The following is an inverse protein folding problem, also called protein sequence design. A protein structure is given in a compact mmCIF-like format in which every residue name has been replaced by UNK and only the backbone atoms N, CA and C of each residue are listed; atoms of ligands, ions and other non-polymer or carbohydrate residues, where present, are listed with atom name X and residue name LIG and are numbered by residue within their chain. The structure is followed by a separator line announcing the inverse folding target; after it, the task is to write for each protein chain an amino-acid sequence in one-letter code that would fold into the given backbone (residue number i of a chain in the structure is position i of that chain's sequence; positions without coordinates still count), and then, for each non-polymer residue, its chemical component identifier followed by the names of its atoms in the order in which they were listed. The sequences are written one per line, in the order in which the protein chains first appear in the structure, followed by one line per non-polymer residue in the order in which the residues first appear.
data_IF_526732774851
#
_entry.id   IF_526732774851
#
_cell.length_a   1.000
_cell.length_b   1.000
_cell.length_c   1.000
_cell.angle_alpha   90.00
_cell.angle_beta   90.00
_cell.angle_gamma   90.00
#
_symmetry.space_group_name_H-M   'P 1'
#
loop_
_entity.id
_entity.type
_entity.pdbx_description
1 polymer ?
#
# COMPACT_ATOMS: atom_id res chain seq x y z
N UNK A 1 -33.86 17.00 0.93
CA UNK A 1 -33.72 15.76 0.10
C UNK A 1 -33.45 14.85 1.08
N UNK A 2 -34.14 13.57 0.74
CA UNK A 2 -33.56 12.60 2.02
C UNK A 2 -32.41 12.21 2.13
N UNK A 3 -31.32 12.51 1.18
CA UNK A 3 -30.00 12.16 1.29
C UNK A 3 -29.32 13.33 2.78
N UNK A 4 -30.05 14.37 2.57
CA UNK A 4 -29.44 15.48 4.02
C UNK A 4 -29.51 15.36 5.02
N UNK A 5 -30.73 14.05 4.97
CA UNK A 5 -30.97 13.24 6.76
C UNK A 5 -29.72 12.61 7.34
N UNK A 6 -29.94 11.94 5.81
CA UNK A 6 -28.42 10.72 6.97
C UNK A 6 -27.33 11.08 7.64
N UNK A 7 -26.65 9.96 7.98
CA UNK A 7 -25.69 10.37 8.89
C UNK A 7 -23.97 10.66 7.76
N UNK A 8 -23.50 11.31 7.79
CA UNK A 8 -21.98 11.17 6.93
C UNK A 8 -21.18 9.79 7.84
N UNK A 9 -21.29 10.00 8.85
CA UNK A 9 -20.21 9.22 9.71
C UNK A 9 -21.62 7.96 10.40
N UNK A 10 -21.34 7.09 10.63
CA UNK A 10 -22.12 6.70 11.77
C UNK A 10 -21.19 5.58 12.42
N UNK A 11 -21.47 4.91 13.71
CA UNK A 11 -20.85 3.46 14.48
C UNK A 11 -21.95 2.79 14.44
N UNK A 12 -21.70 1.71 14.34
CA UNK A 12 -22.77 0.22 14.82
C UNK A 12 -22.14 -0.80 15.49
N UNK A 13 -22.15 -1.09 16.41
CA UNK A 13 -21.20 -1.97 17.09
C UNK A 13 -19.98 -2.23 17.36
N UNK A 14 -19.28 -0.58 17.47
CA UNK A 14 -18.05 -0.06 17.66
C UNK A 14 -17.19 0.15 16.22
N UNK A 15 -18.17 -0.46 15.00
CA UNK A 15 -17.65 -0.39 13.95
C UNK A 15 -18.31 1.17 13.23
N UNK A 16 -16.96 2.16 12.88
CA UNK A 16 -17.33 3.73 12.28
C UNK A 16 -17.62 3.20 10.41
N UNK A 17 -18.26 3.93 10.14
CA UNK A 17 -19.02 3.63 8.75
C UNK A 17 -18.73 5.55 8.16
N UNK A 18 -17.88 5.32 7.29
CA UNK A 18 -17.69 6.64 6.45
C UNK A 18 -17.17 6.68 4.77
N UNK A 19 -17.75 7.77 4.93
CA UNK A 19 -17.06 8.20 3.02
C UNK A 19 -15.60 7.19 2.96
N UNK A 20 -15.18 8.39 3.23
CA UNK A 20 -13.60 9.21 2.83
C UNK A 20 -12.70 8.39 4.15
N UNK A 21 -12.76 8.78 4.94
CA UNK A 21 -12.08 9.00 6.22
C UNK A 21 -12.22 10.33 7.52
N UNK A 22 -11.25 9.53 8.25
CA UNK A 22 -11.10 10.34 9.88
C UNK A 22 -9.84 10.39 10.39
N UNK A 23 -9.94 12.21 10.23
CA UNK A 23 -8.65 12.31 11.13
C UNK A 23 -8.99 13.03 12.53
N UNK A 24 -7.82 12.28 13.71
CA UNK A 24 -8.12 12.56 15.03
C UNK A 24 -8.61 13.97 15.17
N UNK A 25 -8.34 15.10 14.58
CA UNK A 25 -9.09 15.98 14.80
C UNK A 25 -10.48 16.82 14.41
N UNK A 26 -10.58 15.59 13.32
CA UNK A 26 -12.34 15.84 13.26
C UNK A 26 -13.16 14.55 14.25
N UNK A 27 -12.43 13.66 14.42
CA UNK A 27 -13.00 12.47 15.45
C UNK A 27 -13.05 13.33 16.66
N UNK A 28 -12.10 13.86 17.15
CA UNK A 28 -12.34 15.05 18.60
C UNK A 28 -14.01 16.07 18.69
N UNK A 29 -14.40 15.65 17.31
CA UNK A 29 -15.75 16.70 17.22
C UNK A 29 -16.60 15.82 17.64
N UNK A 30 -16.77 14.57 18.04
CA UNK A 30 -17.72 13.36 18.23
C UNK A 30 -18.72 13.25 16.81
N UNK A 31 -19.43 12.67 16.80
CA UNK A 31 -20.41 11.84 16.07
C UNK A 31 -21.73 12.97 15.72
N UNK A 32 -21.97 13.65 16.80
CA UNK A 32 -22.94 14.11 16.40
C UNK A 32 -22.43 15.41 15.76
N UNK A 33 -21.55 16.59 16.44
CA UNK A 33 -20.90 17.74 15.64
C UNK A 33 -20.37 17.22 13.98
N UNK A 34 -19.85 15.94 13.89
CA UNK A 34 -19.52 15.84 13.22
C UNK A 34 -20.56 15.95 11.63
N UNK A 35 -21.43 15.18 12.17
CA UNK A 35 -22.92 14.79 11.12
C UNK A 35 -23.36 16.54 10.97
N UNK A 36 -23.72 17.46 11.55
CA UNK A 36 -24.46 18.13 11.82
C UNK A 36 -23.42 19.26 11.16
N UNK A 37 -22.36 19.66 11.52
CA UNK A 37 -21.56 20.35 10.53
C UNK A 37 -21.16 19.94 9.01
N UNK A 38 -21.43 18.67 8.71
CA UNK A 38 -21.27 18.30 7.52
C UNK A 38 -22.35 18.43 6.50
N UNK A 39 -23.72 18.21 7.33
CA UNK A 39 -25.15 18.36 6.96
C UNK A 39 -25.15 20.07 6.78
N UNK A 40 -24.94 20.83 7.36
CA UNK A 40 -25.06 22.31 7.87
C UNK A 40 -24.02 22.81 6.33
N UNK A 41 -22.59 22.47 6.11
CA UNK A 41 -21.62 22.65 4.89
C UNK A 41 -22.35 22.24 3.51
N UNK A 42 -23.27 21.42 3.26
CA UNK A 42 -23.89 20.87 2.33
C UNK A 42 -25.06 21.46 1.94
N UNK A 43 -25.94 21.88 2.78
CA UNK A 43 -27.27 22.71 2.52
C UNK A 43 -26.71 24.18 2.40
N UNK A 44 -25.90 24.97 3.12
CA UNK A 44 -25.07 26.13 2.66
C UNK A 44 -24.92 26.30 1.44
N UNK A 45 -23.94 25.39 1.02
CA UNK A 45 -23.31 25.52 -0.24
C UNK A 45 -24.70 24.82 -1.55
N UNK A 46 -25.41 24.44 -0.98
CA UNK A 46 -26.72 23.99 -2.30
C UNK A 46 -27.76 25.30 -2.28
N UNK A 47 -27.83 26.10 -1.20
CA UNK A 47 -28.80 27.12 -1.33
C UNK A 47 -27.82 28.65 -1.80
N UNK A 48 -26.87 28.56 -1.43
CA UNK A 48 -25.74 29.58 -2.72
C UNK A 48 -25.89 29.45 -4.15
N UNK A 49 -25.52 28.23 -4.53
CA UNK A 49 -25.38 27.46 -5.65
C UNK A 49 -26.85 27.94 -6.80
N UNK A 50 -27.69 27.26 -5.36
CA UNK A 50 -29.37 27.91 -6.63
C UNK A 50 -29.58 29.25 -6.93
N UNK A 51 -28.76 29.85 -5.67
CA UNK A 51 -28.88 31.37 -6.06
C UNK A 51 -28.28 32.07 -7.31
N UNK A 52 -26.94 31.33 -6.99
CA UNK A 52 -25.87 31.76 -8.77
C UNK A 52 -26.25 31.17 -9.58
N UNK A 53 -27.09 29.43 -9.42
CA UNK A 53 -28.26 29.32 -10.68
C UNK A 53 -29.35 30.47 -11.15
N UNK A 54 -29.73 31.00 -10.74
CA UNK A 54 -30.82 32.55 -11.18
C UNK A 54 -30.15 33.44 -12.37
N UNK A 55 -28.82 33.52 -12.12
CA UNK A 55 -28.56 34.40 -12.82
C UNK A 55 -27.24 33.55 -13.88
N UNK A 56 -26.82 32.93 -14.34
CA UNK A 56 -25.45 32.00 -14.86
C UNK A 56 -26.32 30.55 -15.05
N UNK A 57 -26.08 30.20 -16.17
CA UNK A 57 -26.21 28.66 -16.51
C UNK A 57 -24.50 27.56 -16.04
N UNK A 58 -25.08 27.17 -14.86
CA UNK A 58 -23.61 26.53 -14.32
C UNK A 58 -23.76 24.95 -14.85
N UNK A 59 -22.77 24.46 -15.49
CA UNK A 59 -22.62 23.27 -16.30
C UNK A 59 -23.27 21.50 -14.21
N UNK A 60 -22.70 22.27 -13.88
CA UNK A 60 -23.12 21.53 -12.49
C UNK A 60 -22.19 20.93 -11.63
N UNK A 61 -20.67 20.25 -11.95
CA UNK A 61 -19.25 20.42 -11.11
C UNK A 61 -19.19 21.40 -9.70
N UNK A 62 -18.68 21.06 -8.58
CA UNK A 62 -18.15 21.63 -7.75
C UNK A 62 -16.91 22.93 -7.81
N UNK A 63 -16.49 22.29 -8.88
CA UNK A 63 -15.10 23.61 -9.38
C UNK A 63 -16.06 24.55 -9.99
N UNK A 64 -16.90 24.11 -10.95
CA UNK A 64 -17.59 25.24 -11.68
C UNK A 64 -18.35 26.18 -10.85
N UNK A 65 -18.81 26.06 -10.12
CA UNK A 65 -19.25 27.04 -8.51
C UNK A 65 -18.64 27.52 -8.20
N UNK A 66 -17.50 27.12 -7.63
CA UNK A 66 -16.56 27.63 -7.72
C UNK A 66 -15.70 28.80 -8.25
N UNK A 67 -15.55 28.12 -9.55
CA UNK A 67 -15.12 29.36 -10.23
C UNK A 67 -16.13 30.75 -10.70
N UNK A 68 -17.55 30.21 -10.77
CA UNK A 68 -18.72 31.23 -10.94
C UNK A 68 -18.49 31.82 -9.91
N UNK A 69 -18.37 31.18 -8.60
CA UNK A 69 -18.33 32.51 -7.59
C UNK A 69 -17.12 33.39 -7.24
N UNK A 70 -15.95 32.84 -7.87
CA UNK A 70 -14.82 33.60 -7.70
C UNK A 70 -14.84 34.80 -8.64
N UNK A 71 -15.69 34.65 -10.08
CA UNK A 71 -15.90 35.62 -10.85
C UNK A 71 -16.69 36.52 -10.74
N UNK A 72 -18.11 36.13 -9.84
CA UNK A 72 -18.69 37.23 -9.35
C UNK A 72 -18.60 38.06 -8.34
N UNK A 73 -17.24 37.88 -7.22
CA UNK A 73 -16.50 38.49 -6.47
C UNK A 73 -15.47 39.37 -7.07
N UNK A 74 -14.99 38.89 -7.77
CA UNK A 74 -13.84 39.95 -8.99
C UNK A 74 -14.68 40.84 -9.81
N UNK A 75 -15.72 40.13 -9.84
CA UNK A 75 -16.35 41.69 -10.72
C UNK A 75 -17.60 42.47 -9.74
N UNK A 76 -17.57 42.33 -8.34
CA UNK A 76 -18.22 43.49 -7.56
C UNK A 76 -16.65 43.92 -6.97
N UNK A 77 -15.37 43.57 -6.94
CA UNK A 77 -14.17 44.19 -6.48
C UNK A 77 -13.62 44.87 -7.47
N UNK A 78 -14.00 44.75 -8.77
CA UNK A 78 -13.81 45.89 -10.14
C UNK A 78 -15.01 46.83 -9.84
N UNK A 79 -15.48 47.18 -8.83
CA UNK A 79 -16.53 47.78 -9.00
C UNK A 79 -17.89 48.19 -9.76
N UNK A 80 -17.91 46.73 -10.90
CA UNK A 80 -19.46 46.53 -10.95
C UNK A 80 -20.13 46.28 -10.74
N UNK A 81 -21.58 46.86 -10.85
CA UNK A 81 -22.40 46.23 -9.97
C UNK A 81 -23.11 44.98 -9.34
N UNK A 82 -23.01 44.34 -8.90
CA UNK A 82 -23.55 43.07 -8.34
C UNK A 82 -24.78 43.05 -7.51
N UNK A 83 -25.70 41.84 -7.69
CA UNK A 83 -26.46 42.09 -6.83
C UNK A 83 -26.25 41.78 -5.64
N UNK A 84 -26.71 42.53 -4.41
CA UNK A 84 -26.03 42.22 -2.76
C UNK A 84 -26.10 40.53 -2.54
N UNK A 85 -27.53 40.03 -2.79
CA UNK A 85 -27.46 38.78 -2.86
C UNK A 85 -26.47 37.79 -3.04
N UNK A 86 -26.31 37.90 -4.94
CA UNK A 86 -25.58 37.25 -5.55
C UNK A 86 -24.31 37.29 -5.43
N UNK A 87 -24.00 38.56 -4.79
CA UNK A 87 -22.15 38.77 -4.09
C UNK A 87 -22.21 38.02 -2.88
N UNK A 88 -23.27 37.92 -1.67
CA UNK A 88 -23.35 37.22 -0.78
C UNK A 88 -23.09 36.35 -0.66
N UNK A 89 -24.04 35.24 -1.58
CA UNK A 89 -23.83 34.09 -1.81
C UNK A 89 -22.91 33.11 -2.68
N UNK A 90 -22.14 34.47 -3.66
CA UNK A 90 -20.79 33.50 -3.89
C UNK A 90 -19.64 33.27 -3.09
N UNK A 91 -19.42 34.62 -2.13
CA UNK A 91 -18.66 35.06 -1.09
C UNK A 91 -18.53 33.93 0.16
N UNK A 92 -20.16 33.44 0.67
CA UNK A 92 -20.63 32.19 1.37
C UNK A 92 -19.83 30.86 0.53
N UNK A 93 -20.30 30.75 -0.46
CA UNK A 93 -19.91 29.47 -1.48
C UNK A 93 -18.32 29.32 -1.42
N UNK A 94 -17.97 30.39 -1.57
CA UNK A 94 -16.35 30.33 -1.42
C UNK A 94 -15.51 29.67 -0.15
N UNK A 95 -16.53 30.43 0.52
CA UNK A 95 -15.99 29.89 2.04
C UNK A 95 -16.38 28.50 2.47
N UNK A 96 -17.60 27.27 1.71
CA UNK A 96 -17.42 26.22 2.36
C UNK A 96 -16.41 25.69 1.53
N UNK A 97 -15.49 25.86 0.83
CA UNK A 97 -14.16 25.00 0.66
C UNK A 97 -13.25 24.23 1.10
N UNK A 98 -13.56 25.14 2.89
CA UNK A 98 -12.75 24.77 4.00
C UNK A 98 -13.99 24.31 4.93
N UNK A 99 -15.46 24.26 4.64
CA UNK A 99 -16.00 23.57 4.87
C UNK A 99 -15.57 21.96 5.81
N UNK A 100 -16.60 21.32 6.74
CA UNK A 100 -15.96 19.75 6.94
C UNK A 100 -16.34 19.18 5.73
N UNK A 101 -17.48 19.64 5.11
CA UNK A 101 -18.11 18.52 4.02
C UNK A 101 -17.49 18.55 2.62
N UNK A 102 -16.23 19.77 2.38
CA UNK A 102 -15.47 19.80 1.17
C UNK A 102 -14.28 19.74 1.65
N UNK A 103 -13.83 20.23 2.70
CA UNK A 103 -12.25 20.27 3.20
C UNK A 103 -11.63 18.81 2.91
N UNK A 104 -10.10 18.85 2.64
CA UNK A 104 -9.27 17.33 2.18
C UNK A 104 -9.51 16.70 3.59
N UNK A 105 -9.28 17.12 4.36
CA UNK A 105 -9.10 16.13 5.91
C UNK A 105 -10.88 15.87 6.64
N UNK A 106 -11.79 16.39 5.49
CA UNK A 106 -13.04 16.25 6.07
C UNK A 106 -13.54 14.76 5.51
N UNK A 107 -14.64 14.00 6.43
CA UNK A 107 -15.07 13.06 6.22
C UNK A 107 -15.39 12.26 5.19
N UNK A 108 -15.45 12.80 3.97
CA UNK A 108 -15.96 12.77 2.85
C UNK A 108 -14.88 12.75 1.82
N UNK A 109 -13.66 13.45 2.03
CA UNK A 109 -12.65 13.32 1.42
C UNK A 109 -11.12 12.82 1.94
N UNK A 110 -11.09 12.40 3.32
CA UNK A 110 -9.80 12.17 3.67
C UNK A 110 -9.72 10.52 2.67
N UNK A 111 -8.73 10.54 2.92
CA UNK A 111 -7.46 9.24 1.73
C UNK A 111 -6.41 8.99 2.96
N UNK A 112 -5.80 9.85 3.86
CA UNK A 112 -4.78 9.16 4.40
C UNK A 112 -4.88 7.76 4.65
N UNK A 113 -5.56 7.50 5.54
CA UNK A 113 -5.90 6.26 6.43
C UNK A 113 -6.08 5.00 5.46
N UNK A 114 -6.21 5.43 3.79
CA UNK A 114 -6.67 4.60 2.92
C UNK A 114 -5.55 4.26 2.54
N UNK A 115 -4.44 5.42 1.63
CA UNK A 115 -3.88 5.14 0.57
C UNK A 115 -2.31 5.92 1.49
N UNK A 116 -2.05 6.54 2.33
CA UNK A 116 -0.85 6.65 3.52
C UNK A 116 -0.08 5.41 4.17
N UNK A 117 0.97 5.48 4.34
CA UNK A 117 2.21 4.04 5.21
C UNK A 117 1.01 3.92 6.46
N UNK A 118 0.86 2.85 6.64
CA UNK A 118 -0.04 2.59 7.83
C UNK A 118 1.27 2.90 8.95
N UNK A 119 2.04 3.00 8.77
CA UNK A 119 3.16 3.26 9.83
C UNK A 119 3.11 4.27 10.55
N UNK A 120 2.68 5.40 9.61
CA UNK A 120 2.72 7.05 9.71
C UNK A 120 1.16 7.16 10.18
N UNK A 121 0.01 6.53 9.80
CA UNK A 121 -1.07 6.80 10.11
C UNK A 121 -1.63 5.72 11.02
N UNK A 122 -1.20 4.82 11.64
CA UNK A 122 -0.99 4.18 12.71
C UNK A 122 -1.77 4.81 13.75
N UNK A 123 -1.07 5.20 14.58
CA UNK A 123 -1.37 6.32 15.69
C UNK A 123 -2.39 7.54 15.37
N UNK A 124 -2.56 7.44 14.93
CA UNK A 124 -3.49 8.49 13.96
C UNK A 124 -5.33 7.79 14.03
N UNK A 125 -5.24 6.79 13.22
CA UNK A 125 -6.21 5.88 13.36
C UNK A 125 -6.49 5.46 14.71
N UNK A 126 -5.67 4.66 15.63
CA UNK A 126 -5.87 4.64 17.17
C UNK A 126 -6.64 5.82 17.62
N UNK A 127 -5.75 6.90 17.13
CA UNK A 127 -6.55 8.32 18.24
C UNK A 127 -7.91 8.28 17.83
N UNK A 128 -8.56 8.36 16.47
CA UNK A 128 -9.39 8.66 16.16
C UNK A 128 -10.76 6.87 16.84
N UNK A 129 -10.03 6.28 16.88
CA UNK A 129 -10.79 4.82 17.54
C UNK A 129 -10.73 5.37 19.01
N UNK A 130 -10.17 6.01 19.94
CA UNK A 130 -10.09 6.67 21.04
C UNK A 130 -11.19 7.44 21.77
N UNK A 131 -11.25 8.45 20.67
CA UNK A 131 -12.05 9.55 20.63
C UNK A 131 -13.26 9.30 20.03
N UNK A 132 -13.50 8.00 19.56
CA UNK A 132 -15.03 7.94 18.70
C UNK A 132 -15.60 6.87 19.91
N UNK A 133 -14.66 6.09 20.66
CA UNK A 133 -14.88 4.78 21.26
C UNK A 133 -15.23 3.83 20.57
N UNK A 134 -14.45 3.07 19.60
CA UNK A 134 -14.19 2.49 18.23
C UNK A 134 -13.19 1.46 18.01
N UNK A 135 -13.48 0.24 17.55
CA UNK A 135 -12.37 -0.40 17.62
C UNK A 135 -12.19 -0.77 15.75
N UNK A 136 -12.85 -0.49 15.17
CA UNK A 136 -12.79 -0.96 13.53
C UNK A 136 -13.57 0.49 12.55
N UNK A 137 -13.16 0.63 11.17
CA UNK A 137 -13.67 1.75 11.10
C UNK A 137 -13.71 1.12 9.36
N UNK A 138 -14.82 1.66 8.22
CA UNK A 138 -15.11 1.05 7.07
C UNK A 138 -15.19 2.34 6.20
N UNK A 139 -14.55 2.09 4.76
CA UNK A 139 -14.41 3.59 4.44
C UNK A 139 -14.61 3.42 2.64
N UNK A 140 -15.21 3.97 2.20
CA UNK A 140 -15.20 4.16 0.51
C UNK A 140 -14.35 4.91 0.18
N UNK A 141 -14.94 5.32 -1.15
CA UNK A 141 -14.08 6.66 -1.88
C UNK A 141 -12.29 6.46 -2.51
N UNK A 142 -11.89 5.66 -1.86
CA UNK A 142 -10.77 5.03 -2.19
C UNK A 142 -10.60 3.90 -2.76
N UNK A 143 -10.97 3.95 -4.32
CA UNK A 143 -10.87 2.41 -5.04
C UNK A 143 -10.21 1.43 -4.44
N UNK A 144 -10.13 0.32 -4.13
CA UNK A 144 -9.09 -0.90 -4.00
C UNK A 144 -8.91 -1.28 -5.65
N UNK A 145 -7.50 -1.27 -5.64
CA UNK A 145 -6.58 -1.68 -6.75
C UNK A 145 -7.30 -2.25 -7.37
N UNK A 146 -7.12 -4.21 -6.59
CA UNK A 146 -7.77 -5.37 -6.74
C UNK A 146 -9.37 -5.43 -6.92
N UNK A 147 -9.79 -4.34 -7.05
CA UNK A 147 -11.52 -4.15 -7.25
C UNK A 147 -12.06 -5.17 -6.10
N UNK A 148 -11.26 -5.55 -5.11
CA UNK A 148 -12.24 -6.53 -3.80
C UNK A 148 -11.95 -6.08 -2.51
N UNK A 149 -12.79 -5.74 -1.52
CA UNK A 149 -12.76 -5.48 -0.27
C UNK A 149 -11.47 -6.05 0.37
N UNK A 150 -10.82 -4.86 0.72
CA UNK A 150 -9.72 -5.09 1.22
C UNK A 150 -9.38 -4.59 2.90
N UNK A 151 -8.30 -4.96 3.86
CA UNK A 151 -8.54 -4.49 5.09
C UNK A 151 -7.18 -3.66 5.37
N UNK A 152 -6.35 -2.75 6.21
CA UNK A 152 -5.16 -2.80 6.75
C UNK A 152 -5.39 -2.20 8.21
N UNK A 153 -4.33 -2.05 8.66
CA UNK A 153 -3.81 -1.84 10.15
C UNK A 153 -4.50 -3.18 10.95
N UNK A 154 -4.12 -4.89 10.29
CA UNK A 154 -4.34 -5.63 10.80
C UNK A 154 -5.69 -5.83 10.65
N UNK A 155 -6.50 -5.38 10.06
CA UNK A 155 -8.10 -5.74 9.47
C UNK A 155 -8.77 -4.96 10.53
N UNK A 156 -8.32 -3.50 11.54
CA UNK A 156 -8.74 -2.42 11.86
C UNK A 156 -9.58 -1.31 11.00
N UNK A 157 -9.04 -1.53 9.85
CA UNK A 157 -10.05 -1.08 8.76
C UNK A 157 -10.48 -1.63 7.70
N UNK A 158 -11.01 -1.38 6.89
CA UNK A 158 -12.05 -2.50 5.57
C UNK A 158 -12.54 -1.33 4.79
N UNK A 159 -11.68 -1.24 3.32
CA UNK A 159 -11.83 -0.49 2.14
C UNK A 159 -12.77 -1.13 1.57
N UNK A 160 -13.89 -0.82 1.47
CA UNK A 160 -15.40 -1.38 0.80
C UNK A 160 -15.44 -0.95 -0.73
N UNK A 161 -14.40 0.25 -1.24
CA UNK A 161 -15.19 0.62 -2.57
C UNK A 161 -14.18 -0.30 -3.69
N UNK A 162 -14.50 -0.95 -4.21
CA UNK A 162 -14.47 -2.06 -4.75
C UNK A 162 -14.18 -1.35 -6.48
N UNK A 163 -14.74 -0.29 -6.70
CA UNK A 163 -14.58 0.28 -7.99
C UNK A 163 -15.89 0.04 -8.87
N UNK A 164 -17.62 0.01 -8.11
CA UNK A 164 -18.84 -0.63 -8.76
C UNK A 164 -19.00 0.80 -9.72
N UNK A 165 -18.72 1.54 -9.37
CA UNK A 165 -19.10 2.72 -10.19
C UNK A 165 -18.20 2.99 -11.72
N UNK A 166 -17.14 2.41 -11.53
CA UNK A 166 -16.50 1.52 -13.12
C UNK A 166 -16.87 0.54 -13.93
N UNK A 167 -18.19 0.23 -13.12
CA UNK A 167 -18.50 -1.30 -13.67
C UNK A 167 -17.69 -2.46 -12.91
N UNK A 168 -17.22 -2.57 -12.10
CA UNK A 168 -16.49 -3.43 -11.08
C UNK A 168 -17.63 -4.27 -11.03
N UNK A 169 -17.51 -5.22 -10.11
CA UNK A 169 -18.32 -6.44 -9.16
C UNK A 169 -18.74 -5.99 -7.96
N UNK A 170 -19.47 -5.45 -7.45
CA UNK A 170 -19.93 -5.48 -6.02
C UNK A 170 -19.70 -7.01 -5.13
N UNK A 171 -19.38 -6.28 -4.11
CA UNK A 171 -19.37 -7.52 -2.53
C UNK A 171 -20.10 -6.68 -1.53
N UNK A 172 -20.69 -7.56 -0.58
CA UNK A 172 -20.94 -7.22 0.64
C UNK A 172 -20.13 -7.43 1.40
N UNK A 173 -20.14 -6.94 2.56
CA UNK A 173 -19.50 -6.89 3.81
C UNK A 173 -19.84 -6.78 5.12
N UNK A 174 -19.79 -8.36 5.82
CA UNK A 174 -20.33 -8.65 6.78
C UNK A 174 -19.79 -8.75 7.64
N UNK A 175 -20.45 -8.25 9.44
CA UNK A 175 -19.53 -7.63 10.29
C UNK A 175 -20.42 -8.47 11.39
N UNK A 176 -20.17 -9.64 12.02
CA UNK A 176 -20.73 -10.79 12.39
C UNK A 176 -19.77 -11.51 13.99
N UNK A 177 -19.95 -11.10 15.20
CA UNK A 177 -19.98 -11.70 15.95
C UNK A 177 -17.94 -11.01 16.40
N UNK A 178 -17.30 -10.35 16.10
CA UNK A 178 -16.27 -9.13 15.96
C UNK A 178 -15.14 -9.92 14.85
N UNK A 179 -15.66 -10.92 14.01
CA UNK A 179 -14.94 -11.23 12.54
C UNK A 179 -15.82 -10.21 11.31
N UNK A 180 -15.15 -10.33 9.92
CA UNK A 180 -15.55 -9.31 9.23
C UNK A 180 -15.04 -10.59 8.12
N UNK A 181 -16.26 -10.49 7.10
CA UNK A 181 -16.20 -11.54 5.64
C UNK A 181 -16.82 -10.53 4.93
N UNK A 182 -16.62 -11.04 3.61
CA UNK A 182 -17.35 -10.68 2.14
C UNK A 182 -18.11 -11.84 1.69
N UNK A 183 -19.19 -11.10 1.02
CA UNK A 183 -19.47 -11.96 0.31
C UNK A 183 -19.52 -11.79 -1.29
N UNK A 184 -19.29 -12.56 -2.32
CA UNK A 184 -19.32 -12.31 -3.57
C UNK A 184 -21.01 -12.90 -3.89
N UNK A 185 -21.48 -12.18 -4.38
CA UNK A 185 -23.00 -12.43 -4.68
C UNK A 185 -23.16 -13.12 -5.83
N UNK A 186 -22.21 -13.46 -6.73
CA UNK A 186 -22.03 -14.22 -8.28
C UNK A 186 -21.38 -15.94 -7.95
N UNK A 187 -20.23 -15.75 -6.94
CA UNK A 187 -19.75 -17.21 -6.80
C UNK A 187 -20.40 -17.63 -5.37
N UNK A 188 -21.59 -16.81 -4.83
CA UNK A 188 -21.94 -17.38 -3.90
C UNK A 188 -20.86 -17.72 -2.47
N UNK A 189 -19.89 -17.07 -2.49
CA UNK A 189 -19.32 -17.34 -1.71
C UNK A 189 -18.51 -16.59 -0.68
N UNK A 190 -18.60 -16.89 0.76
CA UNK A 190 -17.94 -15.83 1.38
C UNK A 190 -16.41 -16.21 1.76
N UNK A 191 -15.76 -14.59 2.39
CA UNK A 191 -14.34 -15.17 2.31
C UNK A 191 -13.63 -14.10 3.53
N UNK A 192 -12.40 -13.78 3.86
CA UNK A 192 -11.98 -12.73 4.54
C UNK A 192 -11.86 -11.54 3.81
N UNK A 193 -11.99 -10.27 4.07
CA UNK A 193 -11.21 -9.09 3.18
C UNK A 193 -9.88 -9.51 3.20
N UNK A 194 -9.55 -8.72 1.82
CA UNK A 194 -7.96 -8.88 1.10
C UNK A 194 -7.30 -8.30 2.44
N UNK A 195 -6.51 -8.61 3.09
CA UNK A 195 -5.46 -7.75 3.70
C UNK A 195 -4.69 -7.55 2.23
N UNK A 196 -5.04 -6.04 1.84
CA UNK A 196 -3.67 -5.41 0.90
C UNK A 196 -2.31 -5.24 1.84
N UNK A 197 -1.48 -5.98 1.31
CA UNK A 197 -0.33 -5.59 2.13
C UNK A 197 -0.02 -3.90 1.09
N UNK A 198 0.33 -3.38 2.35
CA UNK A 198 0.24 -1.51 2.08
C UNK A 198 0.79 -1.24 0.96
N UNK A 199 1.24 -1.94 -0.22
CA UNK A 199 2.06 -2.01 -1.24
C UNK A 199 2.03 -2.85 -2.57
N UNK A 200 1.63 -4.57 -1.69
CA UNK A 200 1.84 -5.31 -2.41
C UNK A 200 0.43 -5.96 -2.83
N UNK A 201 -0.03 -6.31 -3.91
CA UNK A 201 -0.71 -7.39 -4.28
C UNK A 201 -0.30 -8.72 -4.22
N UNK A 202 -0.75 -9.47 -3.42
CA UNK A 202 -0.22 -10.62 -3.56
C UNK A 202 -0.21 -11.78 -4.13
N UNK A 203 0.86 -12.67 -3.66
CA UNK A 203 0.82 -13.88 -4.03
C UNK A 203 -0.71 -14.73 -4.66
N UNK A 204 -0.75 -15.31 -6.13
CA UNK A 204 -1.43 -16.07 -6.34
C UNK A 204 -1.48 -17.54 -6.02
N UNK A 205 -2.95 -18.11 -6.15
CA UNK A 205 -3.67 -19.15 -5.36
C UNK A 205 -4.07 -18.47 -3.70
N UNK A 206 -4.53 -19.47 -3.12
CA UNK A 206 -5.02 -20.00 -1.38
C UNK A 206 -4.46 -18.82 -0.64
N UNK A 207 -3.07 -18.34 -0.87
CA UNK A 207 -2.05 -17.38 0.00
C UNK A 207 -2.60 -15.88 -0.51
N UNK A 208 -3.24 -15.41 -1.71
CA UNK A 208 -3.77 -14.38 -2.20
C UNK A 208 -4.76 -14.28 -1.47
N UNK A 209 -5.78 -14.84 -0.60
CA UNK A 209 -6.43 -14.36 0.27
C UNK A 209 -6.43 -14.57 1.58
N UNK A 210 -5.23 -14.77 2.01
CA UNK A 210 -4.73 -14.39 3.34
C UNK A 210 -3.99 -13.33 3.61
N UNK A 211 -4.31 -12.23 5.06
CA UNK A 211 -3.68 -11.49 5.37
C UNK A 211 -2.20 -11.83 5.80
N UNK A 212 -1.31 -10.81 5.69
CA UNK A 212 -0.17 -10.62 5.99
C UNK A 212 -0.09 -11.81 7.56
N UNK A 213 -0.73 -11.58 8.62
CA UNK A 213 -0.64 -12.15 9.95
C UNK A 213 -0.96 -12.96 9.45
N UNK A 214 -2.24 -13.98 9.33
CA UNK A 214 -2.89 -14.80 8.71
C UNK A 214 -1.52 -15.67 8.01
N UNK A 215 -0.93 -15.47 7.00
CA UNK A 215 -0.21 -16.16 6.35
C UNK A 215 0.98 -16.25 6.92
N UNK A 216 1.92 -15.34 7.97
CA UNK A 216 2.76 -15.99 9.08
C UNK A 216 2.97 -17.02 9.80
N UNK A 217 1.30 -16.68 10.38
CA UNK A 217 0.66 -17.61 11.23
C UNK A 217 0.40 -18.96 10.44
N UNK A 218 0.00 -19.13 9.40
CA UNK A 218 -0.18 -20.13 8.83
C UNK A 218 1.33 -20.78 8.34
N UNK A 219 2.32 -20.24 7.67
CA UNK A 219 3.46 -20.92 7.15
C UNK A 219 4.22 -21.14 8.92
N UNK A 220 4.35 -20.59 9.86
CA UNK A 220 5.16 -20.88 11.46
C UNK A 220 4.10 -21.90 11.79
N UNK A 221 2.95 -22.42 11.90
CA UNK A 221 1.86 -23.42 12.03
C UNK A 221 1.63 -24.95 11.51
N UNK A 222 1.49 -24.73 10.41
CA UNK A 222 1.18 -25.48 9.34
C UNK A 222 1.67 -26.56 9.37
N UNK A 223 1.86 -27.84 9.41
CA UNK A 223 2.17 -29.18 8.68
C UNK A 223 2.85 -29.01 7.58
N UNK A 224 4.26 -29.93 7.71
CA UNK A 224 5.30 -29.92 6.40
C UNK A 224 4.57 -31.66 6.39
N UNK A 225 4.15 -31.66 4.87
CA UNK A 225 3.10 -32.88 4.14
C UNK A 225 4.39 -33.68 3.59
N UNK A 226 5.02 -32.73 2.85
CA UNK A 226 6.22 -33.03 1.61
C UNK A 226 6.80 -32.14 1.47
N UNK A 227 8.43 -32.69 1.00
CA UNK A 227 9.57 -31.64 0.90
C UNK A 227 10.33 -32.34 -0.26
N UNK A 228 10.64 -31.10 -0.95
CA UNK A 228 11.34 -31.53 -2.08
C UNK A 228 12.82 -30.80 -1.87
N UNK A 229 13.76 -31.45 -2.43
CA UNK A 229 14.90 -30.66 -2.66
C UNK A 229 15.67 -29.97 -3.76
N UNK A 230 15.74 -28.28 -3.74
CA UNK A 230 15.74 -27.51 -4.89
C UNK A 230 17.16 -27.34 -5.07
N UNK A 231 17.82 -28.00 -6.17
CA UNK A 231 19.07 -27.14 -6.55
C UNK A 231 19.20 -26.22 -7.74
N UNK A 232 19.26 -25.22 -7.51
CA UNK A 232 19.75 -24.16 -8.51
C UNK A 232 20.79 -23.12 -8.85
N UNK A 233 21.76 -23.63 -9.38
CA UNK A 233 23.27 -22.67 -9.08
C UNK A 233 23.74 -23.06 -8.21
N UNK A 234 23.78 -23.94 -8.11
CA UNK A 234 24.77 -24.08 -6.29
C UNK A 234 24.09 -24.08 -5.17
N UNK A 235 22.88 -23.11 -4.94
CA UNK A 235 22.18 -22.97 -4.01
C UNK A 235 21.07 -24.27 -3.81
N UNK A 236 21.15 -24.93 -2.49
CA UNK A 236 19.93 -25.52 -2.61
C UNK A 236 18.71 -25.41 -1.09
N UNK A 237 17.74 -24.91 -1.96
CA UNK A 237 16.54 -24.92 -1.25
C UNK A 237 15.18 -25.87 -0.98
N UNK A 238 14.27 -25.90 -0.24
CA UNK A 238 13.94 -26.97 -0.47
C UNK A 238 12.11 -26.58 -0.68
N UNK A 239 11.54 -27.11 -1.36
CA UNK A 239 10.56 -26.62 -1.84
C UNK A 239 8.89 -27.62 -0.51
N UNK A 240 8.50 -27.38 0.33
CA UNK A 240 7.34 -27.35 1.60
C UNK A 240 6.16 -27.51 0.74
N UNK A 241 5.32 -28.97 0.75
CA UNK A 241 4.14 -28.55 0.86
C UNK A 241 3.69 -28.62 2.01
N UNK A 242 2.33 -27.74 2.52
CA UNK A 242 2.04 -27.59 3.90
C UNK A 242 0.44 -27.47 3.87
N UNK A 243 0.13 -28.45 5.05
CA UNK A 243 -1.20 -28.33 5.12
C UNK A 243 -1.89 -27.86 6.67
N UNK A 244 -2.78 -26.83 6.39
CA UNK A 244 -3.53 -26.36 8.04
C UNK A 244 -5.00 -25.54 7.72
N UNK A 245 -5.31 -25.32 8.79
CA UNK A 245 -6.84 -24.94 8.25
C UNK A 245 -7.73 -24.91 8.17
N UNK A 246 -7.72 -26.07 6.64
CA UNK A 246 -8.24 -26.67 5.35
C UNK A 246 -7.56 -26.47 4.45
N UNK A 247 -6.45 -25.67 4.36
CA UNK A 247 -5.74 -25.02 3.29
C UNK A 247 -4.40 -25.71 2.80
N UNK A 248 -4.18 -25.93 1.85
CA UNK A 248 -2.63 -26.42 1.59
C UNK A 248 -2.40 -25.09 0.51
N UNK A 249 -0.77 -24.94 1.02
CA UNK A 249 -0.12 -23.69 0.29
C UNK A 249 1.74 -24.53 0.33
N UNK A 250 2.13 -24.00 -0.65
CA UNK A 250 3.58 -24.60 -1.22
C UNK A 250 4.52 -23.07 -0.68
N UNK A 251 5.58 -24.04 -0.15
CA UNK A 251 6.60 -22.59 0.59
C UNK A 251 8.09 -23.40 -0.42
N UNK A 252 8.72 -22.02 0.16
CA UNK A 252 10.70 -22.25 -0.43
C UNK A 252 11.05 -21.89 1.12
N UNK A 253 11.40 -23.20 1.44
CA UNK A 253 12.45 -23.18 3.12
C UNK A 253 13.64 -22.84 2.21
N UNK A 254 14.47 -22.28 3.10
CA UNK A 254 15.89 -21.89 3.28
C UNK A 254 16.97 -22.13 4.19
N UNK A 255 17.63 -22.81 4.79
CA UNK A 255 18.16 -22.92 6.00
C UNK A 255 19.90 -22.26 5.86
N UNK A 256 19.89 -21.70 4.75
CA UNK A 256 21.17 -21.21 4.17
C UNK A 256 21.86 -20.27 5.11
N UNK A 257 23.64 -20.69 6.02
CA UNK A 257 23.94 -20.11 7.00
C UNK A 257 25.09 -20.20 6.38
N UNK A 258 26.36 -19.10 5.64
CA UNK A 258 27.41 -19.54 5.49
C UNK A 258 27.93 -18.18 5.50
N UNK A 259 29.24 -18.52 5.86
CA UNK A 259 30.02 -17.50 6.28
C UNK A 259 30.98 -16.83 5.00
N UNK A 260 31.62 -15.47 4.63
CA UNK A 260 32.00 -15.15 3.30
C UNK A 260 33.27 -15.58 3.35
N UNK A 261 33.29 -16.05 1.86
CA UNK A 261 33.89 -17.17 0.87
C UNK A 261 36.04 -16.37 1.35
N UNK A 262 35.42 -14.73 1.62
CA UNK A 262 36.96 -14.38 1.59
C UNK A 262 37.13 -12.70 0.82
N UNK A 263 38.43 -12.45 0.85
CA UNK A 263 38.34 -10.82 0.32
C UNK A 263 37.82 -10.74 -0.83
N UNK A 264 37.13 -10.00 -1.09
CA UNK A 264 36.06 -9.35 -2.28
C UNK A 264 35.04 -10.17 -2.70
N UNK A 265 34.77 -11.31 -2.04
CA UNK A 265 32.60 -11.58 -2.34
C UNK A 265 31.79 -10.93 -1.74
N UNK A 266 30.62 -11.38 -2.22
CA UNK A 266 29.34 -10.81 -1.07
C UNK A 266 29.55 -11.31 0.04
N UNK A 267 29.02 -10.44 1.09
CA UNK A 267 29.37 -11.03 2.84
C UNK A 267 27.99 -11.95 2.92
N UNK A 268 28.29 -12.92 3.66
CA UNK A 268 27.52 -13.94 4.68
C UNK A 268 26.03 -14.08 3.76
N UNK A 269 26.11 -15.53 3.35
CA UNK A 269 24.37 -15.38 3.07
C UNK A 269 23.42 -16.30 4.25
N UNK A 270 22.60 -15.72 4.31
CA UNK A 270 21.98 -16.27 5.34
C UNK A 270 20.65 -15.95 5.48
N UNK A 271 19.61 -16.64 5.68
CA UNK A 271 18.56 -16.79 5.84
C UNK A 271 18.18 -16.11 6.54
N UNK A 272 17.79 -15.09 7.74
CA UNK A 272 17.84 -14.16 8.41
C UNK A 272 17.84 -12.36 7.65
N UNK A 273 18.65 -12.59 6.96
CA UNK A 273 18.32 -11.99 5.35
C UNK A 273 17.37 -11.66 4.84
N UNK A 274 16.59 -12.64 4.56
CA UNK A 274 15.35 -13.26 3.72
C UNK A 274 14.27 -12.55 4.67
N UNK A 275 14.37 -12.65 6.06
CA UNK A 275 13.21 -12.35 6.96
C UNK A 275 13.32 -10.88 6.98
N UNK A 276 14.75 -10.14 7.28
CA UNK A 276 14.86 -8.60 7.79
C UNK A 276 14.68 -8.42 6.56
N UNK A 277 14.48 -8.70 5.05
CA UNK A 277 14.49 -8.08 3.75
C UNK A 277 12.48 -8.17 4.23
N UNK A 278 12.14 -8.83 4.74
CA UNK A 278 10.70 -8.96 4.73
C UNK A 278 10.15 -7.66 5.63
N UNK A 279 10.71 -7.82 7.04
CA UNK A 279 10.29 -6.78 8.05
C UNK A 279 10.62 -5.48 7.70
N UNK A 280 11.75 -4.92 7.03
CA UNK A 280 12.26 -3.59 6.50
C UNK A 280 10.95 -3.17 5.36
N UNK A 281 11.09 -3.78 4.55
CA UNK A 281 9.81 -4.04 3.55
C UNK A 281 8.67 -3.20 4.14
N UNK A 282 8.14 -3.99 5.02
CA UNK A 282 6.97 -3.36 5.66
C UNK A 282 7.21 -2.31 6.85
N UNK A 283 8.40 -2.18 6.99
CA UNK A 283 8.69 -1.14 7.84
C UNK A 283 8.81 0.44 7.39
N UNK A 284 9.02 0.23 5.61
CA UNK A 284 9.15 1.29 4.77
C UNK A 284 7.75 1.25 4.07
N UNK A 285 6.71 0.46 4.19
CA UNK A 285 5.76 0.35 3.68
C UNK A 285 5.95 0.18 1.49
N UNK A 286 6.82 -0.12 1.61
CA UNK A 286 7.35 -0.56 -0.35
C UNK A 286 6.20 -1.60 -0.59
N UNK A 287 5.89 -3.13 0.05
CA UNK A 287 5.17 -4.27 -0.20
C UNK A 287 5.75 -4.79 -1.41
N UNK A 288 6.66 -4.88 -1.50
CA UNK A 288 7.59 -5.91 -2.92
C UNK A 288 8.34 -7.17 -2.24
N UNK A 289 8.43 -6.96 -0.82
CA UNK A 289 8.76 -8.58 -0.46
C UNK A 289 7.75 -9.38 0.33
N UNK A 290 7.29 -10.71 -0.27
CA UNK A 290 6.71 -11.48 0.19
C UNK A 290 6.55 -12.00 1.49
N UNK A 291 6.14 -12.09 2.62
CA UNK A 291 6.03 -12.90 3.61
C UNK A 291 6.72 -13.80 3.86
N UNK A 292 7.72 -13.54 4.90
CA UNK A 292 8.81 -14.83 5.60
C UNK A 292 8.55 -14.53 6.75
N UNK A 293 9.17 -15.84 7.24
CA UNK A 293 9.03 -16.42 8.51
C UNK A 293 10.09 -16.84 8.81
N UNK A 294 10.93 -17.34 9.97
CA UNK A 294 11.84 -17.53 10.73
C UNK A 294 11.05 -18.59 11.01
N UNK A 295 10.97 -20.23 10.92
CA UNK A 295 10.47 -21.62 10.82
C UNK A 295 11.50 -22.46 10.70
N UNK A 296 11.28 -23.67 12.07
CA UNK A 296 12.19 -24.56 12.64
C UNK A 296 11.51 -25.54 12.54
N UNK A 297 11.74 -26.95 11.83
CA UNK A 297 11.22 -27.98 11.61
C UNK A 297 12.26 -29.20 12.17
N UNK A 298 12.44 -30.69 12.66
CA UNK A 298 13.30 -31.13 12.67
C UNK A 298 14.65 -31.10 13.21
N UNK A 299 14.89 -29.59 13.94
CA UNK A 299 16.13 -29.19 14.02
C UNK A 299 17.03 -28.32 13.30
N UNK A 300 16.15 -28.37 11.79
CA UNK A 300 16.47 -27.44 10.89
C UNK A 300 16.13 -25.79 11.11
N UNK A 301 16.99 -24.78 11.22
CA UNK A 301 15.82 -23.66 11.09
C UNK A 301 16.53 -22.29 9.88
N UNK A 302 15.56 -22.00 9.60
CA UNK A 302 15.65 -21.44 7.90
C UNK A 302 14.32 -20.30 7.90
N UNK A 303 14.93 -19.53 7.20
CA UNK A 303 13.15 -18.77 6.41
C UNK A 303 12.34 -19.27 5.92
N UNK A 304 11.16 -19.43 5.91
CA UNK A 304 10.06 -20.07 4.83
C UNK A 304 9.26 -18.91 4.22
N UNK A 305 9.11 -18.99 2.88
CA UNK A 305 7.70 -17.83 2.18
C UNK A 305 7.25 -19.17 1.33
N UNK A 306 5.79 -18.11 1.04
CA UNK A 306 4.93 -19.27 0.02
C UNK A 306 5.43 -19.01 -1.43
N UNK A 307 5.15 -19.49 -2.07
CA UNK A 307 5.56 -19.92 -3.80
C UNK A 307 4.96 -19.32 -3.97
N UNK A 308 4.82 -18.71 -5.12
CA UNK A 308 3.98 -18.10 -6.43
C UNK A 308 3.76 -18.75 -7.39
N UNK A 309 2.77 -18.99 -7.84
CA UNK A 309 2.62 -20.54 -8.53
C UNK A 309 2.64 -20.17 -10.09
N UNK A 310 2.62 -18.65 -10.19
CA UNK A 310 2.07 -18.12 -11.38
C UNK A 310 3.56 -17.13 -11.72
N UNK A 311 4.19 -16.68 -10.64
CA UNK A 311 5.42 -15.66 -11.06
C UNK A 311 6.23 -16.57 -12.72
N UNK A 312 6.44 -15.42 -13.26
CA UNK A 312 7.07 -15.15 -14.69
C UNK A 312 8.35 -14.72 -14.45
N UNK A 313 9.62 -15.41 -14.62
CA UNK A 313 10.75 -15.00 -14.58
C UNK A 313 11.12 -14.22 -15.51
N UNK A 314 11.09 -12.65 -15.33
CA UNK A 314 11.32 -11.77 -16.59
C UNK A 314 12.71 -12.04 -17.70
N UNK A 315 13.36 -13.04 -17.31
CA UNK A 315 14.05 -13.95 -18.17
C UNK A 315 13.85 -14.03 -19.40
N UNK A 316 12.05 -15.22 -18.93
CA UNK A 316 11.46 -15.99 -20.19
C UNK A 316 10.79 -14.82 -20.76
N UNK A 317 10.87 -13.71 -20.66
CA UNK A 317 10.27 -12.57 -21.11
C UNK A 317 10.68 -11.81 -22.40
N UNK A 318 12.47 -11.81 -22.06
CA UNK A 318 13.35 -11.55 -22.68
C UNK A 318 13.63 -12.51 -23.82
N UNK A 319 13.60 -13.93 -23.08
CA UNK A 319 13.78 -15.10 -24.18
C UNK A 319 12.86 -15.12 -25.48
N UNK A 320 11.57 -14.63 -24.99
CA UNK A 320 10.17 -14.59 -26.20
C UNK A 320 10.43 -13.81 -26.84
N UNK A 321 10.58 -12.31 -26.25
CA UNK A 321 10.62 -10.98 -26.91
C UNK A 321 12.15 -10.77 -27.71
N UNK A 322 13.11 -11.31 -27.64
CA UNK A 322 14.19 -10.94 -28.25
C UNK A 322 14.34 -9.48 -27.70
N UNK A 323 14.63 -9.36 -26.55
CA UNK A 323 15.03 -7.93 -25.59
C UNK A 323 16.14 -8.14 -25.19
N UNK A 324 17.34 -9.10 -25.21
CA UNK A 324 18.99 -9.37 -24.41
C UNK A 324 19.28 -7.78 -25.24
N UNK A 325 20.09 -7.19 -23.95
CA UNK A 325 20.59 -6.08 -24.08
C UNK A 325 19.78 -4.63 -24.57
N UNK A 326 18.53 -5.10 -24.28
CA UNK A 326 17.26 -3.76 -24.33
C UNK A 326 17.47 -2.64 -23.28
N UNK A 327 17.22 -1.70 -23.40
CA UNK A 327 17.18 -0.69 -21.88
C UNK A 327 16.16 -0.94 -21.18
N UNK A 328 16.50 -0.55 -19.93
CA UNK A 328 15.37 -1.13 -18.53
C UNK A 328 14.30 -0.54 -19.36
N UNK A 329 13.90 0.64 -19.87
CA UNK A 329 12.59 1.38 -20.35
C UNK A 329 11.65 0.73 -21.37
N UNK A 330 12.67 -0.27 -22.30
CA UNK A 330 11.92 -0.85 -22.92
C UNK A 330 11.65 -2.36 -22.65
N UNK A 331 12.50 -2.57 -21.87
CA UNK A 331 12.22 -4.02 -20.91
C UNK A 331 10.84 -3.53 -20.19
N UNK A 332 10.62 -2.70 -19.70
CA UNK A 332 9.27 -2.36 -18.54
C UNK A 332 8.48 -2.29 -19.65
N UNK A 333 8.09 -1.66 -20.49
CA UNK A 333 7.35 -1.15 -21.89
C UNK A 333 7.02 -2.42 -22.33
N UNK A 334 7.70 -3.85 -22.83
CA UNK A 334 7.37 -4.83 -23.42
C UNK A 334 6.85 -5.65 -22.00
N UNK A 335 7.28 -5.61 -20.93
CA UNK A 335 6.20 -6.26 -19.38
C UNK A 335 5.15 -5.73 -19.73
N UNK A 336 4.91 -4.23 -19.10
CA UNK A 336 3.77 -3.81 -19.15
C UNK A 336 2.78 -4.37 -20.02
N UNK A 337 3.21 -4.15 -21.64
CA UNK A 337 2.22 -4.48 -22.59
C UNK A 337 1.96 -6.31 -22.75
N UNK A 338 2.91 -7.12 -22.69
CA UNK A 338 2.72 -8.69 -22.66
C UNK A 338 1.47 -8.55 -21.24
N UNK A 339 1.49 -8.31 -20.29
CA UNK A 339 0.92 -8.78 -19.19
C UNK A 339 -0.44 -7.66 -19.16
N UNK A 340 0.00 -6.89 -19.96
CA UNK A 340 -2.33 -5.82 -19.80
C UNK A 340 -1.71 -4.51 -18.42
N UNK A 341 -0.51 -4.42 -18.26
CA UNK A 341 -0.18 -3.62 -17.19
C UNK A 341 -0.18 -2.30 -17.13
N UNK A 342 -0.63 -1.20 -16.42
CA UNK A 342 -0.32 0.10 -16.29
C UNK A 342 1.28 0.50 -16.62
N UNK A 343 1.60 1.18 -17.53
CA UNK A 343 3.12 1.24 -17.45
C UNK A 343 3.62 2.08 -16.44
N UNK A 344 3.22 2.87 -16.09
CA UNK A 344 3.20 4.15 -14.94
C UNK A 344 3.46 3.58 -13.57
N UNK A 345 2.43 2.24 -13.21
CA UNK A 345 2.13 1.80 -12.25
C UNK A 345 3.82 0.75 -12.29
N UNK A 346 3.89 0.18 -13.56
CA UNK A 346 5.20 -1.05 -13.12
C UNK A 346 6.35 -0.53 -13.07
N UNK A 347 6.46 1.34 -13.88
CA UNK A 347 7.83 2.14 -13.69
C UNK A 347 8.40 2.33 -11.65
N UNK A 348 6.98 2.84 -11.73
CA UNK A 348 6.74 3.33 -10.28
C UNK A 348 7.44 1.83 -9.23
N UNK A 349 6.82 0.66 -9.31
CA UNK A 349 7.27 -0.23 -8.89
C UNK A 349 8.75 -0.79 -8.98
N UNK A 350 9.11 -0.77 -10.36
CA UNK A 350 10.62 -1.02 -10.52
C UNK A 350 11.34 0.27 -9.46
N UNK A 351 10.98 1.48 -9.58
CA UNK A 351 11.91 2.31 -9.37
C UNK A 351 11.90 1.86 -7.16
N UNK A 352 10.81 1.58 -6.61
CA UNK A 352 10.59 1.17 -5.63
C UNK A 352 11.69 -0.11 -5.39
N UNK A 353 11.54 -0.69 -5.65
CA UNK A 353 12.39 -2.18 -6.15
C UNK A 353 14.09 -2.28 -5.88
N UNK A 354 14.23 -1.01 -7.01
CA UNK A 354 15.81 -0.11 -7.32
C UNK A 354 16.54 0.28 -5.73
N UNK A 355 15.63 1.26 -5.34
CA UNK A 355 15.84 1.46 -3.93
C UNK A 355 15.73 1.01 -2.69
N UNK A 356 15.24 -0.07 -2.87
CA UNK A 356 14.71 -1.13 -1.60
C UNK A 356 16.26 -2.25 -2.23
N UNK A 357 16.36 -2.07 -3.17
CA UNK A 357 17.93 -3.51 -3.25
C UNK A 357 19.17 -2.11 -3.02
N UNK A 358 18.75 -1.25 -3.20
CA UNK A 358 19.95 -0.31 -2.72
C UNK A 358 20.25 0.27 -1.62
N UNK A 359 19.26 0.28 -0.87
CA UNK A 359 19.20 0.11 0.65
C UNK A 359 19.82 -1.53 1.59
N UNK A 360 19.95 -2.20 0.76
CA UNK A 360 19.39 -3.42 1.80
C UNK A 360 21.36 -4.14 0.90
N UNK A 361 21.63 -3.46 -0.17
CA UNK A 361 23.23 -4.08 -0.64
C UNK A 361 22.75 -5.33 -1.53
N UNK A 362 21.53 -5.64 -2.14
CA UNK A 362 21.43 -6.48 -2.77
C UNK A 362 21.77 -6.60 -4.13
N UNK A 363 23.28 -6.86 -4.44
CA UNK A 363 24.33 -6.57 -5.57
C UNK A 363 23.59 -7.78 -6.43
N UNK A 364 23.34 -8.74 -5.79
CA UNK A 364 22.62 -9.89 -6.73
C UNK A 364 21.04 -9.87 -8.14
N UNK A 365 20.84 -8.55 -7.88
CA UNK A 365 19.77 -8.26 -8.14
C UNK A 365 20.49 -6.95 -9.55
N UNK A 366 21.24 -6.92 -10.22
CA UNK A 366 21.54 -5.50 -11.01
C UNK A 366 20.74 -5.15 -12.20
N UNK A 367 20.50 -6.90 -12.72
CA UNK A 367 19.65 -6.44 -14.23
C UNK A 367 18.04 -6.34 -13.48
N UNK A 368 16.92 -5.66 -14.26
CA UNK A 368 15.82 -5.43 -14.57
C UNK A 368 15.24 -7.35 -14.51
N UNK A 369 15.64 -8.03 -15.21
CA UNK A 369 15.23 -9.00 -15.80
C UNK A 369 15.54 -10.61 -14.68
N UNK A 370 16.08 -9.75 -13.11
CA UNK A 370 15.44 -10.61 -11.93
C UNK A 370 14.68 -10.18 -11.21
N UNK A 371 14.09 -9.20 -11.38
CA UNK A 371 12.59 -9.13 -10.98
C UNK A 371 11.31 -10.41 -11.52
N UNK A 372 11.07 -10.30 -10.53
CA UNK A 372 9.58 -11.18 -10.74
C UNK A 372 8.41 -10.71 -10.70
N UNK A 373 7.70 -10.96 -11.95
CA UNK A 373 6.21 -10.45 -11.54
C UNK A 373 5.09 -11.69 -11.77
N UNK A 374 4.74 -11.57 -10.77
CA UNK A 374 3.59 -13.02 -10.67
C UNK A 374 2.48 -12.39 -11.87
N UNK A 375 1.50 -13.69 -12.11
CA UNK A 375 0.52 -13.49 -12.86
C UNK A 375 -0.34 -12.41 -13.19
N UNK A 376 -0.51 -11.60 -11.74
CA UNK A 376 -1.17 -10.47 -11.02
C UNK A 376 -0.70 -9.21 -11.79
N UNK A 377 0.51 -9.04 -11.95
CA UNK A 377 1.19 -7.35 -12.85
C UNK A 377 1.82 -7.18 -11.61
N UNK A 378 2.70 -7.70 -10.01
CA UNK A 378 3.79 -7.08 -9.80
C UNK A 378 4.48 -7.34 -9.49
N UNK A 379 5.79 -6.86 -9.32
CA UNK A 379 7.17 -7.03 -8.42
C UNK A 379 6.56 -7.53 -7.59
N UNK A 380 8.04 -8.68 -7.53
CA UNK A 380 8.21 -9.43 -5.90
C UNK A 380 9.51 -9.63 -6.03
N UNK A 381 10.32 -9.11 -5.06
CA UNK A 381 10.99 -9.28 -4.26
C UNK A 381 11.46 -10.77 -4.06
N UNK A 382 12.33 -11.27 -4.14
CA UNK A 382 12.96 -12.94 -4.10
C UNK A 382 14.05 -12.97 -3.47
N UNK A 383 15.08 -13.79 -2.95
CA UNK A 383 16.18 -13.99 -2.55
C UNK A 383 17.21 -13.05 -2.16
N UNK A 384 16.76 -12.68 -1.32
CA UNK A 384 17.46 -11.32 -0.51
C UNK A 384 18.66 -12.07 0.38
N UNK A 385 19.15 -13.37 0.08
CA UNK A 385 20.14 -14.37 1.53
C UNK A 385 21.51 -13.51 1.41
N UNK A 386 21.51 -12.70 0.14
CA UNK A 386 22.77 -12.20 0.41
C UNK A 386 23.13 -10.75 0.53
N UNK A 387 21.98 -10.13 1.03
CA UNK A 387 21.80 -8.39 1.20
C UNK A 387 22.34 -8.62 2.66
N UNK A 388 22.25 -7.16 3.00
CA UNK A 388 22.72 -6.78 4.53
C UNK A 388 24.53 -6.50 4.41
N UNK A 389 25.28 -6.71 3.50
CA UNK A 389 26.50 -6.48 3.74
C UNK A 389 26.87 -5.15 4.31
N UNK A 390 28.23 -5.49 5.05
CA UNK A 390 28.50 -4.24 6.00
C UNK A 390 29.12 -3.19 4.29
N UNK A 391 29.35 -3.32 3.67
CA UNK A 391 29.74 -2.35 2.84
C UNK A 391 28.25 -1.16 2.79
N UNK A 392 29.16 0.64 2.94
CA UNK A 392 28.42 1.27 3.29
C UNK A 392 27.84 1.95 1.63
N UNK A 393 28.17 1.71 0.29
CA UNK A 393 28.55 1.97 -0.91
C UNK A 393 27.00 1.36 -1.57
N UNK A 394 26.27 2.04 -2.32
CA UNK A 394 25.63 2.25 -3.45
C UNK A 394 25.79 1.98 -4.92
N UNK A 395 25.61 1.08 -5.40
CA UNK A 395 25.96 0.60 -6.98
C UNK A 395 25.04 1.61 -7.53
N UNK A 396 25.34 2.21 -8.20
CA UNK A 396 24.64 3.16 -8.97
C UNK A 396 24.12 2.32 -10.44
N UNK A 397 24.87 1.74 -11.07
CA UNK A 397 23.86 0.70 -11.31
C UNK A 397 23.17 0.05 -11.57
N UNK A 398 22.85 -0.71 -9.97
CA UNK A 398 21.65 -1.39 -9.83
C UNK A 398 20.41 -0.24 -9.23
N UNK A 399 21.10 1.36 -8.97
CA UNK A 399 20.04 2.25 -8.95
C UNK A 399 19.44 2.84 -9.96
N UNK A 400 19.53 2.41 -11.39
CA UNK A 400 19.02 3.05 -12.59
C UNK A 400 17.63 1.75 -13.10
N UNK A 401 16.82 2.25 -13.20
CA UNK A 401 16.36 4.18 -12.64
C UNK A 401 16.14 3.87 -11.59
N UNK A 402 15.79 5.24 -10.93
CA UNK A 402 15.72 4.96 -9.13
C UNK A 402 15.04 6.21 -9.29
N UNK A 403 14.61 7.16 -10.27
CA UNK A 403 13.89 8.50 -10.80
C UNK A 403 13.18 8.22 -11.37
N UNK A 404 11.70 9.32 -11.43
CA UNK A 404 11.46 9.79 -10.17
C UNK A 404 11.01 8.99 -8.34
N UNK A 405 12.08 9.38 -7.55
CA UNK A 405 11.62 8.57 -6.51
C UNK A 405 10.25 8.86 -5.93
N UNK A 406 9.09 8.41 -5.40
CA UNK A 406 7.98 8.31 -5.04
C UNK A 406 8.23 9.17 -3.94
N UNK A 407 7.40 9.73 -3.60
CA UNK A 407 7.20 10.92 -2.51
C UNK A 407 7.27 10.54 -1.24
N UNK A 408 6.20 9.49 -1.47
CA UNK A 408 6.03 8.68 0.09
C UNK A 408 7.40 7.64 0.41
N UNK A 409 8.03 6.88 -0.63
CA UNK A 409 9.17 6.48 -0.25
C UNK A 409 10.63 7.30 0.36
N UNK A 410 10.30 8.62 -0.43
CA UNK A 410 11.61 9.59 0.12
C UNK A 410 11.58 9.45 1.68
N UNK A 411 9.86 10.33 2.07
CA UNK A 411 9.54 10.58 3.25
C UNK A 411 9.66 9.21 4.47
N UNK A 412 9.58 8.28 4.10
CA UNK A 412 9.68 7.38 4.85
C UNK A 412 11.60 6.65 4.52
N UNK A 413 11.94 6.69 3.73
CA UNK A 413 13.75 6.85 4.25
C UNK A 413 14.08 7.71 5.19
N UNK A 414 13.73 9.10 4.78
CA UNK A 414 14.12 9.92 5.85
C UNK A 414 13.94 9.89 7.17
N UNK A 415 12.90 9.25 7.67
CA UNK A 415 12.56 9.06 8.87
C UNK A 415 13.14 8.03 9.67
N UNK A 416 13.36 7.27 8.62
CA UNK A 416 14.11 5.39 9.16
C UNK A 416 15.07 6.09 9.68
N UNK A 417 15.31 5.25 10.88
CA UNK A 417 16.77 5.72 12.15
C UNK A 417 17.10 4.75 13.08
N UNK A 418 18.28 4.73 13.36
CA UNK A 418 18.87 3.64 14.25
C UNK A 418 17.54 2.58 15.32
N UNK A 419 16.97 3.23 15.60
CA UNK A 419 16.31 2.96 17.32
C UNK A 419 15.02 2.36 16.79
N UNK A 420 14.08 2.58 15.23
CA UNK A 420 12.97 1.82 14.98
C UNK A 420 13.82 0.41 14.59
N UNK A 421 15.03 0.37 13.46
CA UNK A 421 15.65 -0.75 13.04
C UNK A 421 15.83 -1.71 14.19
N UNK A 422 16.55 -0.93 15.07
CA UNK A 422 17.18 -1.97 16.09
C UNK A 422 16.28 -2.97 16.79
N UNK A 423 14.79 -1.80 16.99
CA UNK A 423 13.64 -2.64 17.52
C UNK A 423 13.20 -3.80 16.49
N UNK A 424 13.21 -3.23 15.44
CA UNK A 424 12.21 -4.32 14.27
C UNK A 424 13.27 -5.33 13.65
N UNK A 425 14.47 -4.94 13.99
CA UNK A 425 15.35 -5.85 13.15
C UNK A 425 16.64 -6.45 13.65
N UNK A 426 16.75 -6.04 15.45
CA UNK A 426 17.88 -6.30 16.44
C UNK A 426 18.37 -7.40 16.41
N UNK A 427 17.38 -8.54 16.24
CA UNK A 427 17.43 -10.35 16.43
C UNK A 427 17.95 -10.54 14.97
N UNK A 428 17.94 -10.40 13.76
CA UNK A 428 18.06 -10.27 12.51
C UNK A 428 19.59 -10.34 12.07
N UNK A 429 19.85 -8.64 12.83
CA UNK A 429 20.89 -7.93 11.56
C UNK A 429 21.61 -7.40 13.12
N UNK A 430 23.57 -7.54 13.46
CA UNK A 430 23.67 -7.19 13.73
C UNK A 430 23.92 -5.42 13.54
N UNK A 431 24.50 -4.83 14.96
CA UNK A 431 24.51 -3.23 14.80
C UNK A 431 25.36 -2.65 13.73
N UNK A 432 26.21 -3.00 13.17
CA UNK A 432 27.30 -2.84 12.15
C UNK A 432 26.77 -2.57 10.69
N UNK A 433 25.46 -4.39 10.74
CA UNK A 433 24.86 -4.04 9.35
C UNK A 433 23.59 -3.12 9.28
N UNK A 434 22.78 -2.55 10.16
CA UNK A 434 22.00 -1.70 11.12
C UNK A 434 22.76 -0.68 10.71
N UNK A 435 24.04 0.19 10.60
CA UNK A 435 25.04 0.98 10.50
C UNK A 435 24.88 1.32 9.10
N UNK A 436 25.14 -0.03 8.14
CA UNK A 436 25.29 -0.09 6.62
C UNK A 436 23.96 0.11 5.93
N UNK A 437 22.84 0.04 6.68
CA UNK A 437 21.37 0.59 6.18
C UNK A 437 21.33 1.83 5.80
N UNK A 438 21.82 2.73 7.03
CA UNK A 438 21.67 3.66 7.30
C UNK A 438 22.60 4.19 6.68
N UNK A 439 23.64 4.28 6.25
CA UNK A 439 24.59 4.94 5.35
C UNK A 439 24.29 4.78 4.63
N UNK A 440 23.98 3.70 3.55
CA UNK A 440 23.08 3.29 2.31
C UNK A 440 21.82 4.07 2.27
N UNK A 441 21.18 4.32 3.25
CA UNK A 441 20.06 5.29 2.53
C UNK A 441 20.57 6.77 2.86
N UNK A 442 21.12 7.29 3.10
CA UNK A 442 21.52 8.60 3.14
C UNK A 442 22.07 8.83 1.91
N UNK A 443 22.51 7.87 1.07
CA UNK A 443 23.22 7.99 -0.59
C UNK A 443 22.56 7.28 -1.36
N UNK A 444 21.31 6.55 -1.20
CA UNK A 444 20.15 6.64 -2.01
C UNK A 444 19.12 8.08 -2.08
N UNK A 445 18.93 8.78 -0.95
CA UNK A 445 18.51 9.91 -0.63
C UNK A 445 19.43 11.17 -1.57
N UNK A 446 20.54 10.88 -1.17
CA UNK A 446 21.33 11.82 -2.32
C UNK A 446 21.16 11.79 -3.55
N UNK A 447 21.58 9.99 -4.28
CA UNK A 447 21.43 9.77 -5.17
C UNK A 447 20.04 9.88 -6.65
N UNK A 448 18.86 9.35 -5.97
CA UNK A 448 17.62 9.44 -6.17
C UNK A 448 16.90 10.56 -5.80
N UNK A 449 17.02 10.85 -4.62
CA UNK A 449 16.20 12.02 -3.71
C UNK A 449 16.25 13.54 -4.24
N UNK A 450 16.96 13.92 -5.32
CA UNK A 450 16.96 15.22 -5.90
C UNK A 450 16.20 15.29 -7.55
N UNK A 451 15.10 15.71 -7.47
CA UNK A 451 14.21 16.32 -8.57
C UNK A 451 14.90 16.72 -9.73
#
# INVERSE_FOLDING_TARGET
SWLLEQPSVIKVNGVLFVHGGLTPEVAALGLDTINERVRRGIRTFFESAELLQTVMTIPGSFGEYHGTAQQVVEIARGGRPVDDRLERAAEVLLDQIDALAFAPDGPMWYRGSSLDNERLERERVRKVFEELSAHAITVGHSVTRTGRVSSRFHGHMIRADVGMGYGRQGFAVVFEHGSVSTFDPVTRRASVPYAEPPYGEGWTGASANMADVELQQFLQEAVVVEREEISRAGLTAERWELEGKGLKLRGIFKDIEQEPPGPGRPESRRYQHEVAAFELDRLLDIGLVPVVVTREVDGKRGALRPVAETALDLVSLRDIQDLEGAPPEETIKAVAEAYGLGLDELKEQVVRARVFDGLIGNLGRTDVDKLFIPAEGRVALVDQDEAFGLSPEVDAELMNPCRPMPADLRIYLMELNAEDLQEDLGELLNPAQIDAVLTRRDRVLELCGSS
#
